data_IF_201306674329
#
_entry.id   IF_201306674329
#
_cell.length_a   1.000
_cell.length_b   1.000
_cell.length_c   1.000
_cell.angle_alpha   90.00
_cell.angle_beta   90.00
_cell.angle_gamma   90.00
#
_symmetry.space_group_name_H-M   'P 1'
#
loop_
_entity.id
_entity.type
_entity.pdbx_description
1 polymer ?
#
# COMPACT_ATOMS: atom_id res chain seq x y z
N UNK A 1 3.69 26.99 17.05
CA UNK A 1 4.93 25.62 16.49
C UNK A 1 3.07 24.75 15.67
N UNK A 2 3.11 25.04 14.51
CA UNK A 2 2.27 24.38 13.32
C UNK A 2 2.33 22.78 13.94
N UNK A 3 1.25 22.62 14.34
CA UNK A 3 0.50 21.25 14.33
C UNK A 3 0.39 20.62 12.84
N UNK A 4 1.25 20.45 12.00
CA UNK A 4 1.06 20.12 10.52
C UNK A 4 1.07 18.46 10.93
N UNK A 5 0.30 18.17 11.60
CA UNK A 5 -0.11 16.45 11.91
C UNK A 5 -1.62 15.83 10.98
N UNK A 6 -1.37 16.18 9.67
CA UNK A 6 -2.51 15.39 8.77
C UNK A 6 -1.33 14.60 8.01
N UNK A 7 -0.99 13.51 8.48
CA UNK A 7 -0.21 12.42 7.87
C UNK A 7 -0.86 11.92 6.34
N UNK A 8 -2.13 12.40 6.13
CA UNK A 8 -2.81 11.79 4.71
C UNK A 8 -2.65 13.00 3.50
N UNK A 9 -1.98 14.22 4.12
CA UNK A 9 -1.96 15.22 2.90
C UNK A 9 -1.01 15.11 1.99
N UNK A 10 -1.09 14.19 0.75
CA UNK A 10 -0.40 14.25 -0.30
C UNK A 10 0.44 13.21 -0.70
N UNK A 11 -0.16 12.10 0.23
CA UNK A 11 0.73 10.48 -0.19
C UNK A 11 0.00 10.23 -1.43
N UNK A 12 0.94 9.80 -2.12
CA UNK A 12 1.04 9.04 -3.59
C UNK A 12 0.65 7.67 -3.14
N UNK A 13 0.12 6.57 -4.18
CA UNK A 13 -0.37 5.39 -3.48
C UNK A 13 1.07 4.76 -4.01
N UNK A 14 2.65 5.35 -4.80
CA UNK A 14 3.85 4.75 -4.43
C UNK A 14 4.44 4.62 -2.86
N UNK A 15 4.07 5.68 -1.92
CA UNK A 15 4.41 5.76 -1.01
C UNK A 15 3.80 5.20 0.16
N UNK A 16 2.14 5.73 0.10
CA UNK A 16 1.65 4.00 0.81
C UNK A 16 1.95 2.87 0.36
N UNK A 17 1.53 2.25 -0.65
CA UNK A 17 2.54 0.65 -0.81
C UNK A 17 3.65 1.10 -0.17
N UNK A 18 4.54 1.80 -0.53
CA UNK A 18 6.27 1.68 0.43
C UNK A 18 6.04 1.74 1.75
N UNK A 19 5.05 2.65 2.29
CA UNK A 19 5.07 2.85 3.76
C UNK A 19 4.23 0.67 4.16
N UNK A 20 3.37 0.14 3.49
CA UNK A 20 3.02 -1.27 3.60
C UNK A 20 3.28 -1.92 3.63
N UNK A 21 4.63 -1.85 2.52
CA UNK A 21 5.28 -2.89 2.65
C UNK A 21 6.88 -2.75 3.53
N UNK A 22 7.07 -1.68 4.26
CA UNK A 22 8.29 -1.51 5.27
C UNK A 22 7.23 -1.88 6.75
N UNK A 23 6.01 -1.59 6.82
CA UNK A 23 5.56 -2.42 7.88
C UNK A 23 5.10 -3.50 8.16
N UNK A 24 4.37 -4.29 6.99
CA UNK A 24 4.25 -5.34 6.72
C UNK A 24 4.88 -6.69 5.94
N UNK A 25 5.48 -6.31 5.47
CA UNK A 25 6.56 -6.70 3.91
C UNK A 25 5.44 -7.20 3.03
N UNK A 26 6.21 -8.40 1.79
CA UNK A 26 5.56 -8.32 0.80
C UNK A 26 4.77 -9.59 0.78
N UNK A 27 5.54 -10.38 1.70
CA UNK A 27 4.64 -11.77 2.04
C UNK A 27 3.01 -11.58 2.69
N UNK A 28 2.54 -10.78 3.81
CA UNK A 28 1.65 -10.61 4.62
C UNK A 28 0.56 -9.50 3.41
N UNK A 29 1.46 -8.63 2.39
CA UNK A 29 0.45 -8.20 1.55
C UNK A 29 0.36 -9.17 0.51
N UNK A 30 0.32 -10.18 0.62
CA UNK A 30 0.51 -11.46 -0.49
C UNK A 30 -0.79 -12.05 0.34
N UNK A 31 -0.93 -12.16 1.30
CA UNK A 31 -1.86 -12.86 2.26
C UNK A 31 -3.07 -11.72 1.86
N UNK A 32 -3.00 -10.55 2.43
CA UNK A 32 -4.49 -9.47 2.46
C UNK A 32 -4.80 -9.23 1.33
N UNK A 33 -3.79 -9.32 -0.16
CA UNK A 33 -4.36 -9.32 -1.12
C UNK A 33 -3.93 -10.26 -1.99
N UNK A 34 -4.63 -11.40 -2.21
CA UNK A 34 -3.87 -12.46 -3.17
C UNK A 34 -4.06 -12.46 -4.41
N UNK A 35 -2.95 -11.69 -4.42
CA UNK A 35 -2.14 -11.04 -6.45
C UNK A 35 -1.16 -11.88 -6.38
N UNK A 36 -0.80 -12.31 -7.36
CA UNK A 36 0.28 -13.19 -7.70
C UNK A 36 1.37 -12.26 -7.98
N UNK A 37 1.24 -10.37 -8.12
CA UNK A 37 2.23 -9.56 -8.38
C UNK A 37 2.93 -9.36 -7.05
N UNK A 38 2.61 -9.56 -5.67
CA UNK A 38 3.02 -9.35 -4.46
C UNK A 38 4.02 -11.14 -4.44
N UNK A 39 3.90 -11.86 -4.82
CA UNK A 39 4.36 -13.47 -4.69
C UNK A 39 5.60 -13.77 -5.38
N UNK A 40 5.51 -13.44 -6.63
CA UNK A 40 6.48 -13.67 -7.65
C UNK A 40 7.77 -12.44 -8.09
N UNK A 41 6.91 -11.33 -8.32
CA UNK A 41 8.17 -10.42 -8.25
C UNK A 41 7.80 -9.00 -7.57
N UNK A 42 8.19 -9.16 -5.98
CA UNK A 42 7.68 -8.12 -5.54
C UNK A 42 7.93 -7.26 -5.32
N UNK A 43 8.18 -5.83 -6.24
CA UNK A 43 9.19 -4.90 -6.61
C UNK A 43 7.79 -3.41 -6.70
N UNK A 44 7.89 -2.29 -6.05
CA UNK A 44 7.21 -1.46 -5.77
C UNK A 44 7.20 -0.82 -7.66
N UNK A 45 7.97 -0.87 -8.32
CA UNK A 45 7.26 0.03 -9.62
C UNK A 45 6.31 -0.87 -10.35
N UNK A 46 6.86 -2.46 -9.93
CA UNK A 46 5.53 -3.56 -10.87
C UNK A 46 4.35 -3.81 -10.05
N UNK A 47 4.18 -3.55 -8.62
CA UNK A 47 3.10 -3.58 -8.33
C UNK A 47 2.26 -2.15 -8.48
N UNK A 48 2.75 -1.18 -8.54
CA UNK A 48 2.51 0.49 -9.14
C UNK A 48 1.77 -0.05 -10.20
N UNK A 49 2.64 -0.57 -11.47
CA UNK A 49 2.02 -0.80 -12.81
C UNK A 49 0.91 -1.68 -12.69
N UNK A 50 0.56 -2.45 -12.23
CA UNK A 50 -0.44 -3.89 -11.76
C UNK A 50 -1.79 -3.15 -10.74
N UNK A 51 -1.41 -2.65 -10.33
CA UNK A 51 -2.65 -1.83 -9.27
C UNK A 51 -3.06 -0.39 -9.81
N UNK A 52 -2.53 0.18 -10.76
CA UNK A 52 -2.87 1.25 -11.79
C UNK A 52 -3.86 0.32 -13.15
N UNK A 53 -3.49 -0.82 -13.21
CA UNK A 53 -4.53 -1.65 -14.10
C UNK A 53 -5.64 -2.42 -13.32
N UNK A 54 -5.46 -2.64 -12.32
CA UNK A 54 -6.48 -3.50 -11.51
C UNK A 54 -6.55 -2.51 -10.55
N UNK A 55 -7.93 -2.10 -10.37
CA UNK A 55 -8.51 -0.75 -10.14
C UNK A 55 -9.25 -1.80 -8.29
N UNK A 56 -9.76 -3.07 -8.42
CA UNK A 56 -10.37 -4.18 -7.10
C UNK A 56 -8.94 -3.90 -6.06
N UNK A 57 -7.74 -3.99 -6.97
CA UNK A 57 -6.44 -4.84 -5.76
C UNK A 57 -6.05 -3.29 -5.50
N UNK A 58 -6.02 -2.18 -6.13
CA UNK A 58 -6.15 -0.67 -5.47
C UNK A 58 -6.44 -0.65 -4.49
N UNK A 59 -8.05 -0.46 -4.92
CA UNK A 59 -8.65 0.40 -3.62
C UNK A 59 -8.90 -0.89 -2.20
N UNK A 60 -8.13 -2.11 -2.47
CA UNK A 60 -7.79 -3.22 -1.23
C UNK A 60 -6.77 -2.38 -0.72
N UNK A 61 -5.73 -2.53 -1.02
CA UNK A 61 -4.65 -1.86 -0.75
C UNK A 61 -4.44 -0.44 -0.46
N UNK A 62 -5.53 -0.04 -0.13
CA UNK A 62 -5.66 1.65 -0.33
C UNK A 62 -6.57 1.54 1.16
N UNK A 63 -7.24 0.50 1.16
CA UNK A 63 -8.28 -0.17 2.86
C UNK A 63 -7.27 -0.92 3.53
N UNK A 64 -6.34 -1.54 3.02
CA UNK A 64 -5.54 -1.60 4.42
C UNK A 64 -4.21 -0.89 5.34
N UNK A 65 -3.97 0.28 4.23
CA UNK A 65 -3.33 1.40 4.77
C UNK A 65 -4.06 2.38 5.41
N UNK A 66 -5.60 2.65 4.97
CA UNK A 66 -6.57 3.35 6.00
C UNK A 66 -6.37 2.81 7.29
N UNK A 67 -6.73 0.94 7.27
CA UNK A 67 -6.80 0.21 8.38
C UNK A 67 -5.29 0.55 9.38
N UNK A 68 -4.47 0.69 8.73
CA UNK A 68 -3.04 0.38 9.32
C UNK A 68 -3.02 1.98 9.86
N UNK A 69 -3.13 3.08 9.70
CA UNK A 69 -3.06 4.79 10.20
C UNK A 69 -4.23 4.76 11.24
N UNK A 70 -5.40 3.70 11.16
CA UNK A 70 -6.47 4.22 11.68
C UNK A 70 -5.98 3.20 13.36
N UNK A 71 -5.41 2.18 13.13
CA UNK A 71 -4.82 0.77 14.40
C UNK A 71 -3.86 1.72 15.14
N UNK A 72 -3.02 2.97 14.74
CA UNK A 72 -1.59 3.83 15.42
C UNK A 72 -1.51 4.24 15.96
#
# INVERSE_FOLDING_TARGET
MTQDNNPLHGITLQKLLTELVEHYGWEELSYMVNINCFKKDPSIKSSLKFLRKTDWARVKVESIYIELKQNS
#
